data_IF_047167859881
#
_entry.id   IF_047167859881
#
_cell.length_a   1.000
_cell.length_b   1.000
_cell.length_c   1.000
_cell.angle_alpha   90.00
_cell.angle_beta   90.00
_cell.angle_gamma   90.00
#
_symmetry.space_group_name_H-M   'P 1'
#
loop_
_entity.id
_entity.type
_entity.pdbx_description
1 polymer ?
#
# COMPACT_ATOMS: atom_id res chain seq x y z
N UNK A 1 -1.09 -0.16 11.75
CA UNK A 1 -2.40 -0.90 10.91
C UNK A 1 -1.96 -2.01 10.26
N UNK A 2 -2.67 -3.13 10.72
CA UNK A 2 -1.90 -4.74 10.34
C UNK A 2 -1.85 -4.56 8.78
N UNK A 3 -1.09 -4.48 7.86
CA UNK A 3 -0.67 -4.95 6.63
C UNK A 3 -0.79 -6.64 6.38
N UNK A 4 -2.31 -6.70 6.14
CA UNK A 4 -2.64 -8.44 5.86
C UNK A 4 -2.00 -8.33 4.52
N UNK A 5 -1.06 -9.18 4.20
CA UNK A 5 -0.44 -9.14 3.04
C UNK A 5 -1.52 -10.75 2.68
N UNK A 6 -2.29 -10.21 1.93
CA UNK A 6 -3.08 -11.78 1.08
C UNK A 6 -2.43 -11.36 -0.35
N UNK A 7 -0.70 -12.10 -0.11
CA UNK A 7 -0.37 -12.76 -1.14
C UNK A 7 -1.09 -14.12 -1.06
N UNK A 8 -2.05 -14.20 -2.37
CA UNK A 8 -2.16 -15.46 -2.86
C UNK A 8 -0.87 -16.07 -3.50
N UNK A 9 -0.73 -16.84 -3.07
CA UNK A 9 0.70 -17.73 -3.13
C UNK A 9 -0.30 -18.57 -4.52
N UNK A 10 0.91 -18.75 -5.12
CA UNK A 10 0.28 -18.71 -6.93
C UNK A 10 1.01 -20.32 -7.26
N UNK A 11 0.83 -21.15 -5.86
CA UNK A 11 1.73 -22.52 -5.96
C UNK A 11 0.10 -23.35 -6.26
N UNK A 12 -0.69 -23.09 -5.89
CA UNK A 12 -1.98 -24.22 -5.99
C UNK A 12 -2.69 -24.58 -7.54
N UNK A 13 -1.64 -23.38 -8.41
CA UNK A 13 -2.14 -23.47 -10.10
C UNK A 13 -0.87 -23.71 -10.88
N UNK A 14 -0.27 -24.48 -10.81
CA UNK A 14 1.10 -24.99 -11.53
C UNK A 14 -0.25 -25.73 -12.90
N UNK A 15 -0.63 -25.19 -13.71
CA UNK A 15 -0.91 -25.36 -15.03
C UNK A 15 -0.61 -26.82 -15.59
N UNK A 16 -0.85 -28.02 -14.92
CA UNK A 16 -0.71 -29.34 -15.67
C UNK A 16 -2.11 -29.09 -16.31
N UNK A 17 -1.34 -29.48 -17.62
CA UNK A 17 -2.18 -29.61 -18.88
C UNK A 17 -3.75 -29.83 -19.21
N UNK A 18 -4.43 -29.28 -18.81
CA UNK A 18 -6.01 -29.26 -19.45
C UNK A 18 -6.03 -28.12 -20.14
N UNK A 19 -6.74 -28.08 -21.35
CA UNK A 19 -7.30 -27.21 -22.38
C UNK A 19 -7.97 -26.28 -21.69
N UNK A 20 -7.69 -25.37 -20.49
CA UNK A 20 -8.59 -24.42 -19.88
C UNK A 20 -8.82 -23.32 -20.50
N UNK A 21 -9.87 -22.68 -21.19
CA UNK A 21 -9.72 -21.55 -21.83
C UNK A 21 -9.63 -20.17 -20.84
N UNK A 22 -8.49 -19.31 -20.90
CA UNK A 22 -8.34 -18.46 -19.78
C UNK A 22 -9.64 -17.56 -19.50
N UNK A 23 -10.73 -17.49 -20.20
CA UNK A 23 -12.11 -17.06 -19.87
C UNK A 23 -12.06 -17.48 -18.50
N UNK A 24 -12.21 -18.93 -18.13
CA UNK A 24 -12.86 -19.31 -16.68
C UNK A 24 -11.75 -18.71 -15.91
N UNK A 25 -10.79 -18.93 -16.20
CA UNK A 25 -9.39 -18.47 -15.15
C UNK A 25 -9.72 -17.31 -14.76
N UNK A 26 -10.15 -16.17 -15.52
CA UNK A 26 -10.46 -14.77 -14.90
C UNK A 26 -11.79 -15.22 -14.12
N UNK A 27 -12.75 -15.47 -14.55
CA UNK A 27 -14.58 -15.38 -14.20
C UNK A 27 -13.89 -16.96 -12.64
N UNK A 28 -13.03 -17.39 -12.28
CA UNK A 28 -12.72 -17.92 -11.15
C UNK A 28 -12.10 -16.80 -10.31
N UNK A 29 -10.95 -16.18 -10.43
CA UNK A 29 -10.39 -15.05 -9.78
C UNK A 29 -11.32 -14.19 -9.32
N UNK A 30 -12.16 -13.82 -10.52
CA UNK A 30 -13.26 -12.80 -10.01
C UNK A 30 -13.89 -12.95 -8.92
N UNK A 31 -14.78 -13.95 -8.87
CA UNK A 31 -15.68 -14.88 -8.09
C UNK A 31 -14.56 -14.77 -6.64
N UNK A 32 -13.16 -15.45 -6.70
CA UNK A 32 -12.64 -15.01 -5.36
C UNK A 32 -12.33 -14.48 -4.53
N UNK A 33 -11.96 -13.07 -5.46
CA UNK A 33 -12.00 -12.00 -4.91
C UNK A 33 -12.98 -11.25 -4.54
N UNK A 34 -14.14 -11.80 -5.08
CA UNK A 34 -15.42 -10.97 -4.73
C UNK A 34 -16.11 -12.04 -3.54
N UNK A 35 -15.75 -12.92 -3.34
CA UNK A 35 -15.66 -13.70 -1.77
C UNK A 35 -15.07 -12.66 -1.02
N UNK A 36 -13.50 -12.66 -1.47
CA UNK A 36 -12.94 -11.81 -0.58
C UNK A 36 -13.61 -10.53 0.23
N UNK A 37 -14.30 -9.74 -0.51
CA UNK A 37 -14.69 -8.59 -0.58
C UNK A 37 -15.05 -7.85 0.88
N UNK A 38 -15.58 -8.82 2.14
CA UNK A 38 -15.94 -8.78 2.85
C UNK A 38 -14.91 -8.20 4.34
N UNK A 39 -13.63 -7.91 3.71
CA UNK A 39 -13.21 -7.02 4.41
C UNK A 39 -12.69 -5.62 3.57
N UNK A 40 -12.90 -4.40 3.78
CA UNK A 40 -12.38 -3.40 2.93
C UNK A 40 -10.92 -3.16 2.23
N UNK A 41 -10.65 -3.63 1.25
CA UNK A 41 -9.45 -3.86 0.59
C UNK A 41 -8.81 -2.64 -0.02
N UNK A 42 -7.82 -1.70 0.33
CA UNK A 42 -7.33 -0.61 -0.38
C UNK A 42 -7.06 -0.59 -1.83
N UNK A 43 -6.35 -1.63 -2.38
CA UNK A 43 -5.90 -2.18 -3.52
C UNK A 43 -5.98 -3.53 -4.15
N UNK A 44 -6.84 -4.14 -5.34
CA UNK A 44 -7.08 -5.35 -5.48
C UNK A 44 -5.84 -5.18 -7.39
N UNK A 45 -5.03 -6.36 -6.83
CA UNK A 45 -4.25 -7.14 -8.24
C UNK A 45 -4.26 -8.34 -8.33
N UNK A 46 -3.90 -8.63 -9.84
CA UNK A 46 -3.79 -9.67 -10.25
C UNK A 46 -2.44 -9.67 -10.97
N UNK A 47 -1.71 -10.39 -10.46
CA UNK A 47 -0.19 -10.64 -11.74
C UNK A 47 -0.37 -11.92 -12.41
N UNK A 48 -0.02 -12.10 -13.57
CA UNK A 48 -0.05 -13.09 -14.50
C UNK A 48 1.67 -13.32 -14.68
N UNK A 49 1.99 -14.62 -13.97
CA UNK A 49 3.20 -15.67 -14.19
C UNK A 49 3.40 -16.41 -15.71
N UNK A 50 3.28 -15.93 -16.96
CA UNK A 50 3.60 -17.31 -17.70
C UNK A 50 4.25 -16.54 -18.84
N UNK A 51 4.77 -17.81 -19.65
CA UNK A 51 5.89 -17.65 -21.09
C UNK A 51 4.84 -18.13 -21.90
N UNK A 52 3.71 -17.95 -21.98
CA UNK A 52 2.85 -18.52 -23.49
C UNK A 52 1.51 -16.49 -23.61
N UNK A 53 2.29 -16.03 -24.81
CA UNK A 53 2.17 -15.25 -25.27
C UNK A 53 0.36 -15.03 -25.59
N UNK A 54 0.03 -16.16 -26.42
CA UNK A 54 -1.20 -16.66 -26.55
C UNK A 54 -1.62 -18.06 -25.96
N UNK A 55 -2.84 -17.55 -24.83
CA UNK A 55 -2.87 -18.76 -24.21
C UNK A 55 -4.62 -19.05 -25.03
N UNK A 56 -5.08 -20.21 -24.80
CA UNK A 56 -5.74 -20.54 -25.47
C UNK A 56 -6.91 -20.02 -24.99
N UNK A 57 -7.77 -19.48 -25.67
CA UNK A 57 -9.26 -19.21 -25.94
C UNK A 57 -10.37 -19.47 -26.83
N UNK A 58 -11.44 -20.08 -26.14
CA UNK A 58 -12.42 -20.47 -27.14
C UNK A 58 -13.18 -19.18 -27.93
N UNK A 59 -13.45 -18.03 -26.91
CA UNK A 59 -14.05 -16.90 -27.07
C UNK A 59 -13.32 -15.77 -26.94
N UNK A 60 -12.24 -15.33 -27.73
CA UNK A 60 -11.09 -13.78 -27.67
C UNK A 60 -12.33 -12.70 -26.60
N UNK A 61 -13.21 -12.31 -27.63
CA UNK A 61 -13.84 -11.45 -27.12
C UNK A 61 -14.73 -11.48 -25.94
N UNK A 62 -15.26 -12.52 -25.33
CA UNK A 62 -15.77 -12.87 -24.05
C UNK A 62 -14.98 -12.96 -22.96
N UNK A 63 -13.70 -12.85 -23.57
CA UNK A 63 -12.64 -13.05 -22.14
C UNK A 63 -12.08 -11.24 -22.35
N UNK A 64 -12.12 -10.39 -23.31
CA UNK A 64 -11.87 -9.01 -23.10
C UNK A 64 -12.73 -8.24 -22.25
N UNK A 65 -14.23 -8.86 -22.63
CA UNK A 65 -15.00 -7.98 -22.06
C UNK A 65 -15.24 -8.55 -20.48
N UNK A 66 -14.50 -9.72 -20.38
CA UNK A 66 -14.28 -10.18 -18.77
C UNK A 66 -13.22 -9.19 -18.11
N UNK A 67 -12.09 -9.13 -19.00
CA UNK A 67 -11.14 -8.44 -18.29
C UNK A 67 -11.28 -7.08 -17.83
N UNK A 68 -12.28 -6.56 -18.89
CA UNK A 68 -12.89 -4.84 -18.72
C UNK A 68 -13.80 -5.16 -17.37
N UNK A 69 -15.00 -6.42 -16.73
CA UNK A 69 -15.34 -5.98 -15.70
C UNK A 69 -14.25 -5.95 -14.45
N UNK A 70 -13.69 -6.52 -14.61
CA UNK A 70 -11.88 -6.91 -13.58
C UNK A 70 -11.70 -5.59 -13.65
N UNK A 71 -11.27 -4.83 -14.19
CA UNK A 71 -10.71 -2.97 -14.66
C UNK A 71 -11.73 -2.36 -13.77
N UNK A 72 -12.99 -2.31 -14.20
CA UNK A 72 -14.36 -1.41 -13.67
C UNK A 72 -14.73 -1.61 -12.56
N UNK A 73 -14.60 -3.07 -12.11
CA UNK A 73 -14.44 -3.40 -10.46
C UNK A 73 -13.24 -3.15 -9.55
N UNK A 74 -12.19 -2.39 -10.26
CA UNK A 74 -11.49 -1.56 -9.55
C UNK A 74 -10.03 -2.57 -9.11
N UNK A 75 -10.19 -4.03 -10.44
CA UNK A 75 -9.00 -4.68 -10.31
C UNK A 75 -7.77 -4.43 -11.63
N UNK A 76 -6.43 -3.67 -10.85
CA UNK A 76 -5.56 -4.17 -11.63
C UNK A 76 -5.05 -5.39 -12.12
N UNK A 77 -5.14 -5.59 -13.59
CA UNK A 77 -3.85 -6.85 -13.85
C UNK A 77 -2.91 -6.33 -14.59
N UNK A 78 -1.52 -7.25 -13.82
CA UNK A 78 -0.02 -7.20 -13.79
C UNK A 78 0.24 -8.01 -14.98
N UNK A 79 0.86 -8.27 -15.98
CA UNK A 79 2.21 -9.29 -16.69
C UNK A 79 2.88 -9.44 -16.14
N UNK A 80 3.77 -10.55 -15.82
CA UNK A 80 5.21 -10.83 -15.48
C UNK A 80 5.32 -11.88 -16.70
N UNK A 81 5.86 -11.30 -17.90
CA UNK A 81 6.67 -12.75 -19.00
C UNK A 81 7.38 -12.99 -18.47
N UNK A 82 7.70 -14.84 -18.50
CA UNK A 82 8.58 -15.45 -17.85
C UNK A 82 9.55 -16.12 -19.48
N UNK A 83 9.53 -14.83 -20.45
CA UNK A 83 10.42 -15.96 -21.77
C UNK A 83 11.92 -15.34 -21.87
N UNK A 84 12.71 -16.40 -22.26
CA UNK A 84 13.78 -16.12 -22.69
C UNK A 84 13.94 -15.50 -24.28
N UNK A 85 12.73 -15.62 -25.01
CA UNK A 85 12.11 -15.72 -26.04
C UNK A 85 11.23 -14.29 -26.21
N UNK A 86 11.10 -14.15 -27.55
CA UNK A 86 10.57 -12.54 -27.49
C UNK A 86 9.20 -12.79 -27.69
N UNK A 87 8.50 -12.40 -26.30
CA UNK A 87 7.63 -12.46 -25.80
C UNK A 87 6.60 -11.34 -26.92
N UNK A 88 5.09 -11.51 -27.02
CA UNK A 88 4.89 -10.27 -27.82
C UNK A 88 3.74 -10.12 -27.47
N UNK A 89 2.96 -9.39 -26.60
CA UNK A 89 1.88 -8.74 -25.83
C UNK A 89 1.06 -8.21 -26.51
N UNK A 90 1.42 -7.96 -27.28
CA UNK A 90 0.02 -7.44 -28.72
C UNK A 90 -0.46 -8.36 -29.50
N UNK A 91 -0.11 -9.66 -29.19
CA UNK A 91 -1.05 -11.04 -29.70
C UNK A 91 -2.44 -10.85 -28.32
N UNK A 92 -2.53 -10.54 -27.28
CA UNK A 92 -3.37 -10.89 -26.40
C UNK A 92 -3.62 -10.06 -25.06
N UNK A 93 -2.38 -9.60 -24.15
CA UNK A 93 -2.55 -9.37 -22.97
C UNK A 93 -2.69 -7.37 -23.09
N UNK A 94 -2.27 -7.27 -24.17
CA UNK A 94 -2.20 -5.30 -24.19
C UNK A 94 -3.90 -5.52 -24.11
N UNK A 95 -4.98 -6.29 -24.26
CA UNK A 95 -6.11 -5.85 -24.83
C UNK A 95 -6.65 -6.11 -23.13
N UNK A 96 -5.94 -6.35 -22.46
CA UNK A 96 -6.52 -7.49 -21.11
C UNK A 96 -5.75 -6.46 -19.91
N UNK A 97 -4.28 -6.31 -19.97
CA UNK A 97 -3.73 -5.44 -18.94
C UNK A 97 -4.46 -4.14 -18.94
N UNK A 98 -4.36 -3.86 -17.64
CA UNK A 98 -4.73 -2.18 -17.00
C UNK A 98 -2.99 -1.37 -16.97
N UNK A 99 -2.86 -0.39 -17.85
CA UNK A 99 -1.60 0.30 -18.16
C UNK A 99 -1.97 1.40 -16.82
N UNK A 100 -1.35 1.81 -15.57
CA UNK A 100 -1.72 2.96 -15.30
C UNK A 100 -0.32 3.86 -16.09
N UNK A 101 -1.26 5.57 -16.44
CA UNK A 101 -1.34 6.03 -17.34
C UNK A 101 0.05 7.10 -16.37
N UNK A 102 0.45 6.80 -15.48
CA UNK A 102 1.38 7.45 -14.26
C UNK A 102 2.67 6.40 -14.25
N UNK A 103 2.69 5.35 -14.53
CA UNK A 103 3.92 4.24 -15.19
C UNK A 103 4.27 4.43 -16.16
N UNK A 104 4.02 4.86 -17.26
CA UNK A 104 3.88 5.41 -18.50
C UNK A 104 5.31 6.42 -18.70
N UNK A 105 5.81 6.32 -18.04
CA UNK A 105 7.62 6.97 -17.79
C UNK A 105 8.26 6.16 -19.13
N UNK A 106 8.20 5.00 -19.10
CA UNK A 106 9.44 4.59 -20.53
C UNK A 106 8.90 3.59 -21.00
N UNK A 107 8.39 3.41 -22.21
CA UNK A 107 8.29 2.12 -23.29
C UNK A 107 8.88 0.94 -23.27
N UNK A 108 9.69 1.45 -22.27
CA UNK A 108 10.27 -0.18 -22.13
C UNK A 108 9.99 -0.30 -21.02
N UNK A 109 9.60 -0.53 -19.76
CA UNK A 109 9.40 -0.92 -18.45
C UNK A 109 8.22 -1.88 -18.66
N UNK A 110 7.16 -1.56 -20.14
CA UNK A 110 6.12 -2.29 -20.05
C UNK A 110 6.26 -3.69 -20.67
N UNK A 111 7.65 -3.67 -21.62
CA UNK A 111 8.28 -4.61 -22.26
C UNK A 111 9.24 -5.58 -21.93
N UNK A 112 9.06 -5.47 -20.72
CA UNK A 112 10.97 -6.14 -19.97
C UNK A 112 10.09 -7.63 -19.91
N UNK A 113 10.83 -8.38 -20.20
CA UNK A 113 10.46 -9.61 -20.27
C UNK A 113 11.16 -9.92 -19.40
N UNK A 114 10.81 -11.11 -18.67
CA UNK A 114 11.87 -11.36 -16.99
C UNK A 114 12.54 -12.84 -17.33
N UNK A 115 13.70 -13.10 -17.59
CA UNK A 115 14.87 -13.86 -17.70
C UNK A 115 15.20 -14.38 -16.90
N UNK A 116 15.88 -13.80 -15.91
CA UNK A 116 16.16 -13.77 -14.68
C UNK A 116 15.35 -14.26 -13.34
N UNK A 117 15.40 -14.91 -12.19
CA UNK A 117 14.82 -14.48 -11.36
C UNK A 117 14.80 -13.20 -10.25
N UNK A 118 16.34 -12.62 -10.61
CA UNK A 118 16.46 -11.21 -9.60
C UNK A 118 15.26 -9.96 -10.87
N UNK A 119 15.61 -10.74 -11.83
CA UNK A 119 14.55 -9.63 -12.66
C UNK A 119 12.90 -9.93 -12.35
N UNK A 120 12.71 -11.22 -12.48
CA UNK A 120 11.42 -10.84 -11.79
C UNK A 120 10.94 -10.35 -10.41
N UNK A 121 11.53 -10.87 -9.47
CA UNK A 121 11.48 -10.26 -8.17
C UNK A 121 12.04 -8.67 -8.24
N UNK A 122 12.94 -8.13 -8.79
CA UNK A 122 12.33 -6.73 -8.99
C UNK A 122 11.43 -6.07 -9.69
N UNK A 123 10.91 -6.90 -10.89
CA UNK A 123 9.54 -6.83 -11.21
C UNK A 123 7.84 -6.74 -10.49
N UNK A 124 8.17 -7.70 -10.05
CA UNK A 124 7.48 -8.04 -8.74
C UNK A 124 6.99 -6.96 -7.68
N UNK A 125 8.45 -6.78 -7.11
CA UNK A 125 9.01 -5.33 -5.93
C UNK A 125 8.13 -4.36 -6.38
N UNK A 126 8.33 -3.93 -7.84
CA UNK A 126 8.06 -2.62 -8.11
C UNK A 126 6.32 -2.52 -8.37
N UNK A 127 5.68 -3.90 -8.78
CA UNK A 127 4.06 -3.31 -8.74
C UNK A 127 3.42 -4.56 -7.38
N UNK A 128 4.38 -4.34 -6.45
CA UNK A 128 3.47 -5.29 -5.19
C UNK A 128 3.30 -3.70 -4.19
N UNK A 129 3.79 -3.06 -4.27
CA UNK A 129 2.85 -1.83 -3.13
C UNK A 129 2.54 -0.72 -3.70
N UNK A 130 1.39 0.00 -4.11
CA UNK A 130 0.66 0.99 -4.18
C UNK A 130 1.39 1.77 -3.88
N UNK A 131 2.09 3.07 -4.55
CA UNK A 131 2.61 4.82 -4.30
C UNK A 131 1.55 4.87 -2.77
N UNK A 132 2.41 5.71 -1.80
CA UNK A 132 1.68 5.72 -0.49
C UNK A 132 2.88 7.32 -0.24
N UNK A 133 1.70 8.42 -0.11
CA UNK A 133 2.16 10.12 0.00
C UNK A 133 2.73 9.76 1.54
N UNK A 134 4.02 10.27 1.90
CA UNK A 134 3.95 10.52 3.57
C UNK A 134 2.97 11.30 3.89
N UNK A 135 3.20 12.84 3.05
CA UNK A 135 2.36 14.15 3.28
C UNK A 135 2.02 14.98 1.96
N UNK A 136 0.69 15.44 1.86
CA UNK A 136 1.11 16.38 0.89
C UNK A 136 0.74 17.60 1.52
N UNK A 137 1.33 18.92 0.88
CA UNK A 137 1.72 19.98 0.91
C UNK A 137 1.73 21.20 -0.10
N UNK A 138 1.38 22.45 0.02
CA UNK A 138 1.46 23.22 -1.07
C UNK A 138 3.29 23.99 -0.85
N UNK A 139 3.70 23.45 -1.87
CA UNK A 139 5.10 23.81 -2.60
C UNK A 139 4.80 25.38 -3.17
N UNK A 140 5.39 26.55 -2.84
CA UNK A 140 5.26 28.01 -2.63
C UNK A 140 6.71 28.86 -3.43
N UNK A 141 6.16 29.28 -4.22
CA UNK A 141 7.30 29.60 -5.42
C UNK A 141 6.76 31.64 -5.63
N UNK A 142 7.38 32.58 -4.61
CA UNK A 142 7.14 33.74 -4.38
C UNK A 142 5.86 33.91 -3.71
N UNK A 143 4.98 35.06 -4.05
CA UNK A 143 3.94 35.22 -2.89
C UNK A 143 2.71 34.51 -3.31
N UNK A 144 2.30 34.19 -4.90
CA UNK A 144 0.90 34.20 -5.15
C UNK A 144 0.80 32.65 -6.12
N UNK A 145 2.03 32.10 -6.42
CA UNK A 145 2.28 30.67 -7.32
C UNK A 145 2.50 29.73 -6.36
N UNK A 146 1.51 28.74 -5.80
CA UNK A 146 1.09 27.15 -5.23
C UNK A 146 0.95 26.57 -6.09
N UNK A 147 1.92 25.35 -5.73
CA UNK A 147 2.04 24.02 -6.51
C UNK A 147 1.44 22.91 -5.43
N UNK A 148 0.74 21.75 -5.35
CA UNK A 148 0.47 20.93 -4.26
C UNK A 148 1.24 19.46 -4.89
N UNK A 149 2.07 19.42 -3.82
CA UNK A 149 3.15 18.53 -3.87
C UNK A 149 2.94 17.09 -3.25
N UNK A 150 3.08 16.30 -3.36
CA UNK A 150 3.31 14.92 -2.38
C UNK A 150 4.40 14.14 -2.63
N UNK A 151 4.80 14.27 -0.74
CA UNK A 151 6.46 13.89 -0.67
C UNK A 151 6.03 12.47 -0.41
N UNK A 152 6.94 11.62 -0.82
CA UNK A 152 6.92 10.38 -0.94
C UNK A 152 8.62 10.18 -0.63
N UNK A 153 8.40 9.19 0.92
CA UNK A 153 9.56 8.48 1.53
C UNK A 153 9.77 7.32 1.06
N UNK A 154 10.97 6.99 -0.34
CA UNK A 154 11.48 5.80 -0.74
C UNK A 154 12.03 4.68 0.09
N UNK A 155 13.01 5.64 1.01
CA UNK A 155 13.64 4.87 1.85
C UNK A 155 13.23 4.64 3.70
N UNK A 156 12.86 3.66 4.14
CA UNK A 156 12.47 3.80 5.79
C UNK A 156 12.99 2.59 6.28
N UNK A 157 14.03 2.90 7.42
CA UNK A 157 14.01 1.94 8.44
C UNK A 157 13.38 1.19 9.08
N UNK A 158 13.51 -0.70 8.22
CA UNK A 158 13.17 -1.41 8.41
C UNK A 158 13.13 -1.51 10.57
N UNK A 159 12.34 -1.36 11.17
CA UNK A 159 12.41 -1.60 12.36
C UNK A 159 11.73 -2.94 13.12
N UNK A 160 12.12 -3.55 14.24
CA UNK A 160 11.06 -4.92 14.71
C UNK A 160 10.23 -4.17 15.33
N UNK A 161 9.02 -5.22 14.95
CA UNK A 161 7.57 -4.48 15.62
C UNK A 161 7.72 -4.02 16.90
N UNK A 162 6.60 -3.38 17.73
CA UNK A 162 6.39 -3.42 18.82
C UNK A 162 5.70 -4.53 19.38
N UNK A 163 6.52 -5.22 20.64
CA UNK A 163 5.17 -6.34 21.28
C UNK A 163 3.64 -5.89 21.24
N UNK A 164 2.81 -7.13 21.18
CA UNK A 164 1.66 -6.85 21.30
C UNK A 164 1.35 -7.75 22.73
N UNK A 165 0.55 -7.15 23.56
CA UNK A 165 0.19 -8.10 25.08
C UNK A 165 -1.32 -8.80 24.73
N UNK A 166 -0.49 -10.13 25.08
CA UNK A 166 -2.02 -10.61 25.10
C UNK A 166 -2.22 -11.52 26.15
N UNK A 167 -3.69 -11.58 26.56
CA UNK A 167 -4.76 -12.27 27.18
C UNK A 167 -3.81 -13.85 27.46
N UNK A 168 -3.59 -14.28 28.58
CA UNK A 168 -2.48 -15.48 29.11
C UNK A 168 -3.24 -16.73 28.46
N UNK A 169 -4.68 -16.97 29.06
CA UNK A 169 -5.83 -17.55 28.84
C UNK A 169 -6.26 -18.18 27.37
N UNK A 170 -6.57 -16.81 26.54
CA UNK A 170 -7.61 -17.18 25.39
C UNK A 170 -5.96 -16.48 24.60
N UNK A 171 -5.24 -15.85 24.47
CA UNK A 171 -4.28 -15.63 23.94
C UNK A 171 -5.06 -14.50 22.76
N UNK A 172 -5.42 -13.27 23.28
CA UNK A 172 -6.25 -12.53 22.44
C UNK A 172 -5.35 -11.23 22.89
N UNK A 173 -5.46 -10.35 22.02
CA UNK A 173 -4.44 -9.15 22.01
C UNK A 173 -5.48 -8.30 22.88
N UNK A 174 -4.64 -7.29 23.85
CA UNK A 174 -5.57 -6.64 25.12
C UNK A 174 -5.41 -5.12 24.64
N UNK A 175 -6.02 -4.60 24.95
CA UNK A 175 -6.46 -3.04 25.20
C UNK A 175 -5.89 -1.95 25.40
N UNK A 176 -5.20 -1.65 25.53
CA UNK A 176 -4.42 -0.75 27.50
C UNK A 176 -4.53 0.52 26.58
N UNK A 177 -5.09 1.03 28.24
CA UNK A 177 -5.64 2.57 28.30
C UNK A 177 -4.97 3.15 29.66
N UNK A 178 -4.61 4.04 29.04
CA UNK A 178 -3.64 4.62 30.27
C UNK A 178 -4.38 6.19 30.68
N UNK A 179 -4.31 6.18 31.99
CA UNK A 179 -4.81 7.59 32.43
C UNK A 179 -4.08 7.91 34.07
N UNK A 180 -4.05 9.21 33.78
CA UNK A 180 -3.63 10.25 35.33
C UNK A 180 -3.63 10.10 36.39
N UNK A 181 -3.44 9.65 36.91
CA UNK A 181 -4.30 9.78 38.79
C UNK A 181 -3.79 10.79 39.31
N UNK A 182 -3.92 11.54 40.15
CA UNK A 182 -3.28 12.53 41.26
C UNK A 182 -3.02 11.88 42.43
N UNK A 183 -1.77 11.81 43.37
CA UNK A 183 -0.89 11.09 44.12
C UNK A 183 -1.73 11.52 45.31
N UNK A 184 -2.37 12.26 45.50
CA UNK A 184 -3.38 13.09 46.93
C UNK A 184 -4.75 12.59 46.74
N UNK A 185 -5.12 12.80 45.63
CA UNK A 185 -7.04 12.70 45.70
C UNK A 185 -7.43 11.47 45.07
N UNK A 186 -6.69 10.56 44.66
CA UNK A 186 -7.20 9.42 43.93
C UNK A 186 -7.60 9.73 42.82
N UNK A 187 -8.06 11.26 42.32
CA UNK A 187 -8.70 11.47 41.06
C UNK A 187 -8.31 11.51 39.87
N UNK A 188 -8.77 11.09 39.02
CA UNK A 188 -8.26 11.18 37.91
C UNK A 188 -8.04 13.05 37.20
N UNK A 189 -6.77 13.40 36.41
CA UNK A 189 -6.55 14.06 36.20
C UNK A 189 -7.16 14.35 34.30
N UNK A 190 -8.19 15.52 34.74
CA UNK A 190 -8.15 15.95 33.15
C UNK A 190 -7.06 17.11 32.31
N UNK A 191 -6.70 17.20 31.04
CA UNK A 191 -5.67 16.92 30.42
C UNK A 191 -5.24 18.90 30.71
N UNK A 192 -6.06 19.63 30.86
CA UNK A 192 -6.01 21.16 31.49
C UNK A 192 -5.57 21.20 32.67
N UNK A 193 -6.02 20.11 33.76
CA UNK A 193 -5.39 20.36 34.53
C UNK A 193 -3.73 20.11 35.28
N UNK A 194 -3.91 19.49 33.81
CA UNK A 194 -1.69 19.26 33.76
C UNK A 194 -0.97 20.05 33.25
N UNK A 195 0.11 21.05 34.00
CA UNK A 195 0.82 21.72 33.31
C UNK A 195 2.41 20.92 33.39
N UNK A 196 3.21 21.98 32.12
CA UNK A 196 4.58 21.53 31.84
C UNK A 196 4.78 22.63 32.38
N UNK A 197 6.25 22.36 32.87
CA UNK A 197 6.92 23.08 33.41
C UNK A 197 8.47 22.95 33.18
N UNK A 198 9.77 24.26 32.96
CA UNK A 198 11.22 24.02 32.73
C UNK A 198 11.36 24.81 33.53
N UNK A 199 12.48 24.07 34.41
CA UNK A 199 13.53 24.67 35.43
C UNK A 199 14.79 25.66 34.22
N UNK A 200 14.78 26.23 35.00
CA UNK A 200 15.75 27.43 34.41
C UNK A 200 16.62 28.10 35.83
N UNK A 201 18.41 28.02 35.44
CA UNK A 201 18.79 29.36 35.84
C UNK A 201 19.34 28.03 37.22
N UNK A 202 20.56 28.43 38.05
CA UNK A 202 21.51 28.04 39.15
C UNK A 202 20.61 27.81 40.01
N UNK A 203 19.22 28.68 40.22
CA UNK A 203 18.19 28.34 41.53
C UNK A 203 17.32 27.79 41.17
N UNK A 204 17.52 27.26 39.84
CA UNK A 204 16.10 26.05 39.55
C UNK A 204 14.55 26.47 39.67
N UNK A 205 14.67 27.60 39.67
CA UNK A 205 13.20 28.11 39.38
C UNK A 205 12.08 27.82 38.12
N UNK A 206 11.21 27.34 38.39
CA UNK A 206 10.26 26.41 37.34
C UNK A 206 9.31 27.54 36.86
N UNK A 207 9.49 27.33 35.23
CA UNK A 207 8.88 28.35 34.81
C UNK A 207 7.68 27.05 34.24
N UNK A 208 6.40 28.10 34.24
CA UNK A 208 5.24 26.89 33.56
C UNK A 208 5.07 27.08 32.48
N UNK A 209 4.33 26.12 31.60
CA UNK A 209 4.29 26.64 30.31
C UNK A 209 2.32 25.40 30.49
N UNK A 210 1.48 26.12 29.42
CA UNK A 210 0.42 25.67 29.17
C UNK A 210 0.83 24.92 27.74
N UNK A 211 -0.15 23.58 27.64
CA UNK A 211 -0.08 23.40 26.31
C UNK A 211 -0.09 23.62 24.89
N UNK A 212 -0.97 24.76 25.05
CA UNK A 212 -1.23 25.35 23.63
C UNK A 212 0.29 26.62 23.87
N UNK A 213 0.74 27.24 24.94
CA UNK A 213 1.91 27.73 24.93
C UNK A 213 2.95 27.14 24.23
N UNK A 214 3.24 26.14 24.40
CA UNK A 214 4.52 25.17 24.12
C UNK A 214 4.01 24.84 22.45
N UNK A 215 3.06 24.20 21.73
CA UNK A 215 2.67 24.25 20.65
C UNK A 215 2.91 25.77 19.98
N UNK A 216 2.30 26.72 20.08
CA UNK A 216 2.90 27.86 19.39
C UNK A 216 4.32 27.92 19.72
N UNK A 217 5.42 27.82 20.73
CA UNK A 217 6.62 28.06 20.14
C UNK A 217 7.04 26.81 19.32
N UNK A 218 6.56 25.86 18.77
CA UNK A 218 6.49 25.04 17.91
C UNK A 218 5.99 25.36 16.68
N UNK A 219 5.36 26.42 16.31
CA UNK A 219 4.84 27.14 15.22
C UNK A 219 5.22 27.74 14.52
N UNK A 220 5.72 27.40 13.07
CA UNK A 220 6.17 28.30 12.66
C UNK A 220 5.67 28.52 11.00
N UNK A 221 4.70 29.23 11.19
CA UNK A 221 4.08 29.32 9.53
C UNK A 221 2.89 28.11 9.30
N UNK A 222 2.85 28.06 8.16
CA UNK A 222 1.99 26.81 7.69
C UNK A 222 2.81 26.05 7.46
N UNK A 223 2.55 24.58 6.70
CA UNK A 223 3.33 23.88 6.53
C UNK A 223 3.34 23.96 4.72
N UNK A 224 4.24 24.43 4.47
CA UNK A 224 4.30 24.54 3.17
C UNK A 224 5.94 24.22 2.79
N UNK A 225 6.87 24.36 1.48
CA UNK A 225 8.10 24.46 1.17
C UNK A 225 8.08 25.58 0.63
#
# INVERSE_FOLDING_TARGET
MRFQRIAVDLTDFIFRSVKCPFFFFLEKKFKMIQLLTWTKFGTKRVFFFTNNDKPWCKDENATIAKANDMSDAGIEMNLLALSEEDFDMSLFYDKICSMDVDELTSANDVKKQMTTFADLENGLRVKEVKKRSLLSCPFTIGRDHNIAVQIYCTRRPAKKDSPVWLNAGTNQPLVTETKWLCKDTGTILDEFSIQNYFEYGPSKTRIYFTKQEVEELKTFGSPCF
#
